data_IF_809697970650
#
_entry.id   IF_809697970650
#
_cell.length_a   1.000
_cell.length_b   1.000
_cell.length_c   1.000
_cell.angle_alpha   90.00
_cell.angle_beta   90.00
_cell.angle_gamma   90.00
#
_symmetry.space_group_name_H-M   'P 1'
#
loop_
_entity.id
_entity.type
_entity.pdbx_description
1 polymer ?
#
# COMPACT_ATOMS: atom_id res chain seq x y z
N UNK A 1 -20.19 4.57 -14.22
CA UNK A 1 -19.04 4.08 -14.46
C UNK A 1 -18.74 3.31 -13.10
N UNK A 2 -18.38 2.08 -13.06
CA UNK A 2 -17.52 1.28 -12.33
C UNK A 2 -16.94 0.60 -11.99
N UNK A 3 -16.18 -0.23 -10.84
CA UNK A 3 -15.29 -1.16 -10.28
C UNK A 3 -15.11 -1.86 -9.58
N UNK A 4 -14.85 -3.08 -9.67
CA UNK A 4 -15.00 -4.29 -8.61
C UNK A 4 -13.73 -4.79 -8.26
N UNK A 5 -12.91 -3.99 -7.01
CA UNK A 5 -11.54 -4.81 -6.58
C UNK A 5 -11.45 -5.55 -5.31
N UNK A 6 -11.28 -6.65 -5.41
CA UNK A 6 -10.53 -8.43 -4.03
C UNK A 6 -9.81 -7.69 -4.75
N UNK A 7 -8.88 -8.22 -3.40
CA UNK A 7 -7.74 -8.57 -3.33
C UNK A 7 -6.79 -7.84 -2.37
N UNK A 8 -5.25 -8.21 -2.21
CA UNK A 8 -4.65 -8.37 -0.69
C UNK A 8 -3.59 -6.68 -0.86
N UNK A 9 -3.39 -6.36 0.42
CA UNK A 9 -2.48 -5.16 0.86
C UNK A 9 -1.17 -5.67 1.32
N UNK A 10 -0.49 -4.93 0.96
CA UNK A 10 1.20 -5.05 1.87
C UNK A 10 1.65 -3.22 2.17
N UNK A 11 1.35 -3.01 3.19
CA UNK A 11 1.69 -1.77 3.60
C UNK A 11 3.14 -1.83 4.62
N UNK A 12 3.96 -1.16 4.57
CA UNK A 12 5.63 -0.68 5.47
C UNK A 12 5.47 0.44 5.35
N UNK A 13 6.27 1.11 6.54
CA UNK A 13 6.57 2.12 6.81
C UNK A 13 7.94 2.34 8.15
N UNK A 14 8.29 3.50 8.02
CA UNK A 14 9.28 3.47 8.83
C UNK A 14 8.87 3.75 10.63
N UNK A 15 8.26 3.81 10.59
CA UNK A 15 7.54 3.30 12.05
C UNK A 15 8.45 2.18 12.86
N UNK A 16 8.41 2.11 14.31
CA UNK A 16 9.00 1.14 15.01
C UNK A 16 8.42 -0.19 15.10
N UNK A 17 7.16 -0.14 15.15
CA UNK A 17 6.55 -1.07 16.14
C UNK A 17 4.60 -1.39 15.08
N UNK A 18 3.98 -0.64 15.53
CA UNK A 18 2.94 -0.55 14.95
C UNK A 18 2.58 1.19 13.93
N UNK A 19 1.64 1.05 13.35
CA UNK A 19 1.58 2.19 12.51
C UNK A 19 0.85 3.38 13.51
N UNK A 20 1.70 4.23 14.18
CA UNK A 20 0.41 4.93 14.70
C UNK A 20 -0.64 5.92 13.88
N UNK A 21 -0.41 6.38 12.56
CA UNK A 21 -0.90 7.00 11.88
C UNK A 21 -2.35 5.64 11.65
N UNK A 22 -2.34 4.28 11.67
CA UNK A 22 -4.06 4.15 11.76
C UNK A 22 -4.71 4.36 12.89
N UNK A 23 -4.33 4.98 14.11
CA UNK A 23 -5.31 5.66 14.69
C UNK A 23 -5.70 6.65 15.04
N UNK A 24 -4.95 7.35 13.98
CA UNK A 24 -4.98 8.99 14.00
C UNK A 24 -4.06 9.58 14.49
N UNK A 25 -2.77 9.00 15.09
CA UNK A 25 -1.66 9.54 15.31
C UNK A 25 -0.52 10.17 14.43
N UNK A 26 0.30 10.63 14.92
CA UNK A 26 1.80 11.33 14.01
C UNK A 26 2.71 9.86 14.00
N UNK A 27 3.40 9.62 12.89
CA UNK A 27 4.34 9.13 12.28
C UNK A 27 5.16 8.99 13.93
N UNK A 28 6.31 7.90 13.88
CA UNK A 28 6.84 8.16 15.26
C UNK A 28 8.13 8.84 15.06
N UNK A 29 8.09 9.51 13.74
CA UNK A 29 9.82 9.89 13.05
C UNK A 29 9.60 11.55 12.73
N UNK A 30 7.94 11.72 12.77
CA UNK A 30 7.32 13.07 12.36
C UNK A 30 7.40 12.76 10.81
N UNK A 31 8.00 11.97 9.99
CA UNK A 31 7.24 12.17 8.94
C UNK A 31 7.17 10.43 8.50
N UNK A 32 6.82 10.01 7.46
CA UNK A 32 6.69 8.31 6.82
C UNK A 32 6.92 7.77 5.72
N UNK A 33 8.22 7.62 5.54
CA UNK A 33 8.30 6.90 4.48
C UNK A 33 7.78 5.11 4.27
N UNK A 34 7.35 5.69 3.01
CA UNK A 34 5.94 3.96 3.11
C UNK A 34 6.02 3.45 1.95
N UNK A 35 5.78 2.24 1.41
CA UNK A 35 5.66 1.27 0.42
C UNK A 35 4.08 0.87 0.54
N UNK A 36 2.86 1.08 0.07
CA UNK A 36 1.69 0.36 -0.03
C UNK A 36 1.23 -0.31 -1.56
N UNK A 37 1.58 -1.78 -1.28
CA UNK A 37 0.96 -2.60 -2.95
C UNK A 37 -0.33 -2.79 -2.46
N UNK A 38 -1.11 -2.96 -3.44
CA UNK A 38 -2.79 -3.18 -3.50
C UNK A 38 -2.22 -4.55 -4.80
N UNK A 39 -2.40 -5.82 -4.73
CA UNK A 39 -2.39 -6.95 -5.38
C UNK A 39 -3.80 -7.53 -5.95
N UNK A 40 -4.27 -7.13 -6.58
CA UNK A 40 -5.61 -7.53 -7.12
C UNK A 40 -6.00 -8.73 -7.64
N UNK A 41 -6.48 -9.58 -6.58
CA UNK A 41 -6.59 -11.10 -6.91
C UNK A 41 -7.88 -11.49 -8.10
N UNK A 42 -8.76 -10.46 -7.88
CA UNK A 42 -10.05 -10.38 -9.05
C UNK A 42 -10.51 -8.67 -8.70
N UNK A 43 -10.72 -9.00 -10.42
CA UNK A 43 -11.05 -7.60 -10.33
C UNK A 43 -11.52 -6.98 -11.86
N UNK A 44 -12.59 -6.29 -12.16
CA UNK A 44 -12.97 -5.22 -13.07
C UNK A 44 -13.01 -3.87 -13.06
N UNK A 45 -12.65 -3.04 -14.02
CA UNK A 45 -12.66 -1.83 -13.90
C UNK A 45 -13.40 -1.70 -15.59
N UNK A 46 -14.67 -0.58 -15.50
CA UNK A 46 -15.03 -0.50 -16.50
C UNK A 46 -15.56 -1.28 -17.99
N UNK A 47 -15.47 -2.90 -17.43
CA UNK A 47 -14.87 -4.02 -18.36
C UNK A 47 -13.82 -4.87 -18.34
N UNK A 48 -12.17 -3.48 -17.63
CA UNK A 48 -11.24 -4.26 -17.81
C UNK A 48 -10.90 -5.23 -16.87
N UNK A 49 -10.59 -6.64 -17.45
CA UNK A 49 -9.66 -7.51 -16.49
C UNK A 49 -8.65 -7.02 -16.08
N UNK A 50 -8.66 -6.85 -14.89
CA UNK A 50 -7.64 -6.47 -14.06
C UNK A 50 -6.84 -7.49 -13.11
N UNK A 51 -7.25 -8.23 -12.83
CA UNK A 51 -7.33 -9.39 -12.07
C UNK A 51 -5.61 -10.22 -12.09
N UNK A 52 -4.81 -10.10 -11.34
CA UNK A 52 -3.58 -10.97 -11.40
C UNK A 52 -2.25 -10.14 -11.07
N UNK A 53 -2.98 -8.66 -11.53
CA UNK A 53 -2.39 -7.25 -11.14
C UNK A 53 -1.85 -6.70 -9.86
N UNK A 54 -0.64 -6.04 -10.08
CA UNK A 54 -0.42 -5.33 -8.53
C UNK A 54 -0.23 -3.68 -9.24
N UNK A 55 -0.72 -3.03 -8.18
CA UNK A 55 -0.16 -1.39 -8.16
C UNK A 55 0.33 -0.87 -6.84
N UNK A 56 1.60 -0.21 -6.66
CA UNK A 56 2.14 -0.04 -5.68
C UNK A 56 2.03 1.78 -5.58
N UNK A 57 2.13 2.17 -4.61
CA UNK A 57 2.94 3.70 -4.26
C UNK A 57 3.65 3.53 -3.36
N UNK A 58 5.03 4.10 -3.35
CA UNK A 58 5.94 4.65 -2.90
C UNK A 58 5.91 6.36 -2.48
N UNK A 59 5.76 6.34 -0.63
CA UNK A 59 5.10 7.75 -0.96
C UNK A 59 5.94 8.56 0.52
N UNK A 60 6.43 9.83 0.31
CA UNK A 60 7.17 10.62 1.69
C UNK A 60 6.02 11.03 2.17
N UNK A 61 5.68 11.40 3.52
CA UNK A 61 4.35 11.97 4.14
C UNK A 61 4.96 13.25 4.75
N UNK A 62 4.80 14.19 4.51
CA UNK A 62 5.63 15.21 5.76
C UNK A 62 4.56 15.17 7.06
N UNK A 63 4.23 14.27 8.19
CA UNK A 63 3.37 14.71 9.18
C UNK A 63 2.38 13.85 9.23
N UNK A 64 1.19 13.81 9.68
CA UNK A 64 0.22 13.19 9.69
C UNK A 64 -0.70 12.89 8.62
N UNK A 65 -0.73 11.38 8.45
CA UNK A 65 -0.87 11.10 7.09
C UNK A 65 -2.55 11.51 6.61
N UNK A 66 -3.00 11.89 7.80
CA UNK A 66 -4.46 12.56 7.33
C UNK A 66 -4.47 13.96 6.77
N UNK A 67 -3.35 14.67 7.17
CA UNK A 67 -3.41 15.78 6.58
C UNK A 67 -2.70 16.19 5.08
N UNK A 68 -2.62 15.07 4.13
CA UNK A 68 -2.13 15.19 2.83
C UNK A 68 -0.58 15.32 2.79
N UNK A 69 -0.67 15.96 1.96
CA UNK A 69 0.49 16.48 0.95
C UNK A 69 1.62 15.11 0.88
N UNK A 70 1.07 14.25 0.29
CA UNK A 70 1.80 13.48 0.16
C UNK A 70 2.57 13.24 -0.86
N UNK A 71 4.02 13.39 -1.45
CA UNK A 71 4.84 12.97 -2.42
C UNK A 71 4.88 11.36 -2.66
N UNK A 72 4.39 11.34 -3.86
CA UNK A 72 4.50 9.51 -4.09
C UNK A 72 4.72 9.61 -5.42
N UNK A 73 5.66 8.22 -5.65
CA UNK A 73 6.12 7.65 -6.75
C UNK A 73 4.87 6.31 -7.17
N UNK A 74 3.92 6.16 -8.48
CA UNK A 74 3.50 5.33 -8.85
C UNK A 74 4.06 4.35 -9.88
N UNK A 75 3.77 2.82 -9.18
CA UNK A 75 4.16 1.33 -9.76
C UNK A 75 3.52 0.94 -10.02
N UNK A 76 3.16 0.37 -11.83
CA UNK A 76 1.94 -0.46 -12.17
C UNK A 76 2.92 -1.94 -12.79
N UNK A 77 2.58 -2.67 -12.53
CA UNK A 77 3.14 -3.78 -12.62
C UNK A 77 3.56 -4.33 -14.22
N UNK A 78 4.34 -4.67 -14.84
CA UNK A 78 5.06 -4.74 -16.21
C UNK A 78 4.07 -5.40 -17.15
N UNK A 79 3.44 -6.60 -16.26
CA UNK A 79 2.71 -7.63 -17.30
C UNK A 79 1.18 -6.65 -17.68
N UNK A 80 0.72 -5.76 -16.86
CA UNK A 80 -0.04 -5.02 -17.37
C UNK A 80 -0.20 -4.88 -19.01
N UNK A 81 -1.24 -4.95 -19.48
CA UNK A 81 -1.36 -3.95 -20.92
C UNK A 81 -1.80 -2.91 -20.99
N UNK A 82 -1.52 -1.46 -21.67
CA UNK A 82 -1.93 -0.34 -21.82
C UNK A 82 -3.48 0.10 -21.59
N UNK A 83 -4.33 -1.08 -21.34
CA UNK A 83 -6.09 -0.38 -21.21
C UNK A 83 -5.58 -0.65 -19.83
N UNK A 84 -5.53 -2.01 -19.37
CA UNK A 84 -5.22 -2.76 -18.02
C UNK A 84 -3.99 -1.32 -16.98
N UNK A 85 -3.41 -0.85 -17.12
CA UNK A 85 -2.62 0.50 -16.66
C UNK A 85 -3.73 1.55 -16.54
N UNK A 86 -4.46 2.06 -17.42
CA UNK A 86 -4.92 3.28 -17.94
C UNK A 86 -6.25 3.31 -17.21
N UNK A 87 -6.96 1.95 -17.06
CA UNK A 87 -8.14 1.73 -16.16
C UNK A 87 -7.49 1.55 -15.08
N UNK A 88 -6.64 0.37 -13.98
CA UNK A 88 -5.59 1.14 -12.71
C UNK A 88 -5.18 2.39 -12.21
N UNK A 89 -4.53 3.28 -13.10
CA UNK A 89 -4.52 4.67 -13.09
C UNK A 89 -5.84 5.46 -12.83
N UNK A 90 -6.57 5.21 -13.55
CA UNK A 90 -8.40 6.12 -13.37
C UNK A 90 -8.42 5.82 -12.08
N UNK A 91 -8.75 4.68 -11.72
CA UNK A 91 -8.86 4.03 -10.08
C UNK A 91 -7.95 4.94 -9.22
N UNK A 92 -7.10 4.84 -8.85
CA UNK A 92 -5.57 4.77 -7.87
C UNK A 92 -5.03 6.55 -7.92
N UNK A 93 -5.52 7.04 -9.32
CA UNK A 93 -5.82 8.80 -9.44
C UNK A 93 -6.71 9.07 -8.78
N UNK A 94 -8.10 8.78 -8.85
CA UNK A 94 -9.13 9.18 -8.06
C UNK A 94 -10.60 9.50 -8.97
N UNK A 95 -10.06 9.21 -10.81
CA UNK A 95 -10.95 9.73 -11.27
C UNK A 95 -12.41 9.03 -11.61
N UNK A 96 -11.69 7.55 -11.19
CA UNK A 96 -12.96 6.45 -10.93
C UNK A 96 -14.30 6.89 -9.63
N UNK A 97 -13.90 7.62 -8.75
CA UNK A 97 -14.11 7.81 -7.61
C UNK A 97 -14.02 6.63 -6.50
N UNK A 98 -15.15 6.24 -5.77
CA UNK A 98 -15.22 5.39 -4.64
C UNK A 98 -14.33 5.37 -3.46
N UNK A 99 -14.06 4.57 -3.00
CA UNK A 99 -12.99 4.22 -1.80
C UNK A 99 -11.52 4.74 -2.14
N UNK A 100 -11.35 4.62 -3.19
CA UNK A 100 -9.93 4.83 -3.54
C UNK A 100 -9.87 6.55 -4.30
N UNK A 101 -10.63 6.57 -4.15
CA UNK A 101 -10.49 8.34 -4.54
C UNK A 101 -10.37 8.77 -3.19
N UNK A 102 -10.87 8.75 -1.93
CA UNK A 102 -10.53 9.40 -0.56
C UNK A 102 -9.17 9.51 -0.35
N UNK A 103 -8.52 8.30 -0.77
CA UNK A 103 -7.39 8.10 -0.54
C UNK A 103 -6.33 8.84 -1.65
N UNK A 104 -6.43 8.78 -2.87
CA UNK A 104 -6.17 9.52 -3.87
C UNK A 104 -6.06 11.33 -3.21
N UNK A 105 -6.80 11.56 -2.49
CA UNK A 105 -7.07 13.14 -2.45
C UNK A 105 -5.88 13.83 -1.62
N UNK A 106 -5.24 12.83 -0.85
CA UNK A 106 -3.93 12.50 0.48
C UNK A 106 -2.86 12.78 -0.48
N UNK A 107 -2.73 12.89 -1.70
CA UNK A 107 -1.61 12.55 -2.60
C UNK A 107 -1.49 14.13 -3.16
N UNK A 108 -0.38 15.29 -2.47
CA UNK A 108 -0.69 16.49 -2.93
C UNK A 108 0.53 16.34 -4.42
N UNK A 109 0.95 15.38 -4.01
CA UNK A 109 2.24 15.40 -5.28
C UNK A 109 2.26 13.95 -6.23
N UNK A 110 2.34 13.81 -7.24
CA UNK A 110 3.16 12.57 -8.14
C UNK A 110 4.39 12.88 -8.62
N UNK A 111 5.64 11.75 -8.24
CA UNK A 111 6.96 12.47 -8.78
C UNK A 111 6.93 11.58 -10.11
N UNK A 112 6.71 10.30 -10.11
CA UNK A 112 6.62 9.80 -11.56
C UNK A 112 5.38 7.81 -11.94
N UNK A 113 4.76 7.67 -12.53
CA UNK A 113 4.35 6.85 -12.71
C UNK A 113 4.94 5.97 -13.58
N UNK A 114 5.15 4.37 -13.57
CA UNK A 114 6.48 4.04 -13.89
C UNK A 114 6.03 2.34 -13.83
N UNK A 115 6.33 1.77 -15.01
CA UNK A 115 5.81 0.09 -14.73
C UNK A 115 7.10 -0.59 -14.26
N UNK A 116 6.82 -1.70 -13.42
CA UNK A 116 7.90 -2.46 -12.80
C UNK A 116 7.48 -3.98 -12.43
N UNK A 117 8.23 -4.40 -12.51
CA UNK A 117 8.45 -6.05 -12.12
C UNK A 117 8.05 -6.13 -10.93
N UNK A 118 7.13 -6.45 -10.11
CA UNK A 118 6.20 -6.51 -9.25
C UNK A 118 5.74 -8.14 -8.88
N UNK A 119 6.75 -8.36 -7.53
CA UNK A 119 6.91 -9.84 -7.18
C UNK A 119 5.65 -9.47 -5.36
N UNK A 120 4.76 -10.16 -5.94
CA UNK A 120 3.80 -9.85 -4.34
C UNK A 120 3.91 -11.01 -3.89
N UNK A 121 3.86 -11.70 -2.97
CA UNK A 121 3.68 -13.12 -2.16
C UNK A 121 3.46 -12.87 -0.75
N UNK A 122 2.05 -12.24 -0.28
CA UNK A 122 1.34 -12.23 1.12
C UNK A 122 0.80 -12.99 1.16
N UNK A 123 0.29 -14.05 2.68
CA UNK A 123 -0.77 -14.75 2.49
C UNK A 123 -0.73 -15.32 4.53
N UNK A 124 -2.06 -14.59 4.57
CA UNK A 124 -2.08 -14.75 6.35
C UNK A 124 -1.82 -13.89 6.77
N UNK A 125 -1.24 -12.89 6.44
CA UNK A 125 -0.11 -11.72 7.36
C UNK A 125 1.41 -12.23 7.61
N UNK A 126 2.62 -12.70 6.71
CA UNK A 126 2.96 -13.16 6.05
C UNK A 126 3.18 -12.91 4.89
N UNK A 127 4.32 -12.16 4.54
CA UNK A 127 5.31 -12.12 3.41
C UNK A 127 6.03 -11.60 2.48
N UNK A 128 6.49 -11.33 0.99
CA UNK A 128 7.09 -10.50 0.51
C UNK A 128 6.95 -9.32 -0.23
N UNK A 129 7.20 -8.34 -0.33
CA UNK A 129 6.95 -7.29 -2.15
C UNK A 129 8.60 -6.78 -2.54
N UNK A 130 8.54 -7.02 -3.46
CA UNK A 130 9.82 -7.15 -4.49
C UNK A 130 9.01 -6.04 -5.93
N UNK A 131 9.68 -4.66 -5.76
CA UNK A 131 9.50 -3.90 -6.90
C UNK A 131 10.72 -3.30 -7.91
N UNK A 132 11.08 -3.66 -8.62
CA UNK A 132 12.23 -3.56 -9.35
C UNK A 132 13.60 -4.12 -8.59
N UNK A 133 14.47 -3.40 -8.41
CA UNK A 133 15.60 -3.56 -7.51
C UNK A 133 16.20 -2.76 -6.50
N UNK A 134 15.06 -2.01 -6.46
CA UNK A 134 15.48 -0.71 -5.46
C UNK A 134 14.16 -0.67 -3.95
N UNK A 135 13.09 -1.37 -4.36
CA UNK A 135 12.19 -1.66 -3.00
C UNK A 135 12.49 -3.46 -2.84
N UNK A 136 11.95 -3.42 -1.51
CA UNK A 136 11.90 -4.63 -1.11
C UNK A 136 11.08 -4.66 0.44
N UNK A 137 10.37 -5.16 0.73
CA UNK A 137 9.77 -6.02 2.55
C UNK A 137 9.44 -6.93 2.70
N UNK A 138 9.59 -7.70 3.46
CA UNK A 138 9.44 -8.89 3.87
C UNK A 138 8.22 -8.41 5.48
N UNK A 139 7.49 -9.25 5.60
CA UNK A 139 6.33 -9.00 6.45
C UNK A 139 6.31 -10.38 7.35
N UNK A 140 5.51 -10.43 8.44
CA UNK A 140 5.68 -11.20 9.92
C UNK A 140 4.50 -10.86 10.70
N UNK A 141 3.68 -11.22 11.21
CA UNK A 141 2.64 -11.10 11.76
C UNK A 141 3.31 -11.07 13.08
N UNK A 142 2.31 -9.76 14.59
CA UNK A 142 2.17 -10.57 15.63
C UNK A 142 1.29 -11.48 15.94
N UNK A 143 1.99 -11.80 16.50
CA UNK A 143 1.07 -13.23 16.91
C UNK A 143 0.82 -13.18 18.86
N UNK A 144 -0.82 -13.29 19.12
CA UNK A 144 -1.58 -13.22 20.32
C UNK A 144 -1.20 -14.45 20.84
N UNK A 145 -1.39 -14.66 22.10
CA UNK A 145 -0.98 -15.92 23.64
C UNK A 145 -1.96 -16.63 22.98
N UNK A 146 -3.33 -16.55 22.35
CA UNK A 146 -4.01 -17.96 21.60
C UNK A 146 -3.14 -18.43 20.12
N UNK A 147 -2.09 -17.48 20.01
CA UNK A 147 -1.81 -18.13 18.66
C UNK A 147 -2.47 -17.61 17.27
N UNK A 148 -3.76 -17.23 17.66
CA UNK A 148 -4.23 -16.28 16.48
C UNK A 148 -3.14 -14.62 16.00
N UNK A 149 -3.44 -14.46 14.80
CA UNK A 149 -2.80 -13.22 14.63
C UNK A 149 -3.24 -12.24 15.28
N UNK A 150 -2.21 -11.19 15.39
CA UNK A 150 -2.71 -9.95 16.24
C UNK A 150 -3.37 -9.11 15.43
N UNK A 151 -4.95 -8.37 14.80
CA UNK A 151 -5.44 -7.66 14.16
C UNK A 151 -5.76 -6.53 14.86
N UNK A 152 -5.86 -5.12 13.73
CA UNK A 152 -6.54 -3.99 14.40
C UNK A 152 -7.71 -3.82 13.32
N UNK A 153 -8.57 -3.34 13.98
CA UNK A 153 -10.00 -2.93 12.86
C UNK A 153 -10.70 -2.10 13.99
N UNK A 154 -11.34 -1.38 13.04
CA UNK A 154 -12.51 0.06 13.45
C UNK A 154 -11.44 0.98 13.91
N UNK A 155 -10.53 1.59 12.69
CA UNK A 155 -9.38 2.47 12.70
C UNK A 155 -9.73 3.72 11.47
N UNK A 156 -9.02 4.96 12.53
CA UNK A 156 -9.24 6.00 11.79
C UNK A 156 -8.66 5.99 10.40
N UNK A 157 -7.41 5.96 10.09
CA UNK A 157 -7.07 6.05 8.75
C UNK A 157 -6.97 4.02 8.54
N UNK A 158 -7.26 3.90 6.96
CA UNK A 158 -7.02 2.68 6.37
C UNK A 158 -6.98 2.85 4.70
N UNK A 159 -5.93 1.89 4.40
CA UNK A 159 -5.35 1.81 2.68
C UNK A 159 -6.11 1.20 2.58
N UNK A 160 -7.47 0.52 3.13
CA UNK A 160 -8.04 -0.67 2.79
C UNK A 160 -8.94 -0.46 3.97
N UNK A 161 -10.63 0.53 3.47
CA UNK A 161 -11.62 0.31 4.14
C UNK A 161 -12.09 -0.86 4.47
N UNK A 162 -12.83 -1.33 5.28
CA UNK A 162 -13.48 -2.07 5.87
C UNK A 162 -13.34 -3.49 6.54
N UNK A 163 -11.82 -3.43 5.94
CA UNK A 163 -11.54 -4.85 6.54
C UNK A 163 -10.52 -4.69 7.95
N UNK A 164 -10.32 -6.10 8.67
CA UNK A 164 -9.55 -5.44 9.59
C UNK A 164 -8.07 -5.95 8.87
N UNK A 165 -6.67 -5.24 9.68
CA UNK A 165 -5.15 -5.47 9.37
C UNK A 165 -4.69 -6.81 9.99
N UNK A 166 -4.28 -7.04 9.65
CA UNK A 166 -2.93 -7.59 10.48
C UNK A 166 -1.69 -7.08 10.90
N UNK A 167 -1.83 -7.11 12.25
CA UNK A 167 -0.56 -6.18 12.45
C UNK A 167 0.82 -6.73 12.43
N UNK A 168 1.76 -6.53 11.95
CA UNK A 168 3.26 -7.24 12.10
C UNK A 168 4.45 -6.14 12.12
N UNK A 169 5.42 -7.01 11.89
CA UNK A 169 6.70 -5.81 11.76
C UNK A 169 7.32 -6.49 9.61
N UNK A 170 8.32 -5.69 9.80
CA UNK A 170 8.87 -6.16 8.60
C UNK A 170 10.38 -6.62 8.61
N UNK A 171 10.87 -8.18 9.03
CA UNK A 171 11.86 -7.80 9.21
C UNK A 171 13.44 -7.55 8.18
N UNK A 172 12.91 -7.09 7.29
CA UNK A 172 13.67 -6.22 6.33
C UNK A 172 13.06 -5.39 5.45
N UNK A 173 13.50 -4.36 5.66
CA UNK A 173 12.88 -3.00 4.46
C UNK A 173 13.46 -1.42 3.63
N UNK A 174 13.25 -2.12 2.74
CA UNK A 174 14.33 -1.11 1.52
C UNK A 174 13.82 -0.44 0.77
N UNK A 175 13.69 0.78 0.62
CA UNK A 175 13.04 1.56 0.06
C UNK A 175 14.22 2.65 -0.51
N UNK A 176 14.23 3.10 -2.45
CA UNK A 176 15.56 3.91 -2.78
C UNK A 176 14.77 4.64 -3.68
N UNK A 177 14.15 6.19 -3.86
CA UNK A 177 14.13 6.77 -4.48
C UNK A 177 14.85 8.24 -4.11
N UNK A 178 15.38 8.84 -5.09
CA UNK A 178 15.80 9.74 -5.22
C UNK A 178 14.93 11.00 -5.41
N UNK A 179 13.87 11.02 -6.51
CA UNK A 179 12.95 12.37 -6.31
C UNK A 179 11.71 12.48 -5.13
N UNK A 180 12.16 11.50 -4.16
CA UNK A 180 11.17 11.59 -2.94
C UNK A 180 12.47 11.76 -1.96
N UNK A 181 13.29 12.12 -2.21
CA UNK A 181 14.55 11.74 -1.24
C UNK A 181 14.51 11.06 0.02
N UNK A 182 14.00 9.75 -0.52
CA UNK A 182 14.21 8.33 0.07
C UNK A 182 15.33 7.38 -0.14
N UNK A 183 16.16 6.72 0.70
CA UNK A 183 17.07 5.99 1.06
C UNK A 183 17.57 5.31 2.16
N UNK A 184 16.54 4.13 2.31
CA UNK A 184 16.46 3.42 3.79
C UNK A 184 16.74 1.99 3.20
N UNK A 185 17.13 1.14 4.70
CA UNK A 185 17.59 -0.30 4.34
C UNK A 185 17.47 -0.02 6.56
N UNK A 186 15.90 -1.05 6.59
CA UNK A 186 15.54 -0.72 8.24
C UNK A 186 15.24 -2.13 8.27
N UNK A 187 15.10 -2.74 9.72
CA UNK A 187 14.84 -3.82 10.15
C UNK A 187 13.90 -3.69 11.35
N UNK A 188 12.82 -4.74 11.07
CA UNK A 188 12.25 -4.83 12.19
C UNK A 188 11.56 -3.52 12.49
N UNK A 189 10.70 -2.81 11.35
CA UNK A 189 9.97 -1.64 11.54
C UNK A 189 8.55 -2.19 10.91
N UNK A 190 7.63 -1.22 10.99
CA UNK A 190 6.29 -1.62 11.12
C UNK A 190 5.75 -2.12 9.23
N UNK A 191 4.85 -3.13 9.49
CA UNK A 191 4.70 -3.63 8.45
C UNK A 191 3.08 -4.21 8.57
N UNK A 192 1.95 -4.11 7.77
CA UNK A 192 0.70 -4.48 7.74
C UNK A 192 0.42 -5.03 6.63
N UNK A 193 -1.03 -6.10 7.27
CA UNK A 193 -1.24 -6.68 5.79
C UNK A 193 -2.58 -6.92 6.13
N UNK A 194 -3.25 -6.79 4.73
CA UNK A 194 -4.86 -7.00 4.92
C UNK A 194 -5.55 -7.36 3.22
N UNK A 195 -6.87 -7.41 3.54
CA UNK A 195 -7.65 -7.99 2.13
C UNK A 195 -8.50 -6.66 2.22
N UNK A 196 -8.97 -6.74 0.99
CA UNK A 196 -9.45 -5.36 0.53
C UNK A 196 -10.68 -5.50 -0.77
N UNK A 197 -11.79 -5.21 -0.94
CA UNK A 197 -13.38 -4.78 -1.25
C UNK A 197 -13.53 -3.55 -1.94
N UNK A 198 -12.97 -2.93 -2.91
CA UNK A 198 -13.81 -1.98 -3.49
C UNK A 198 -14.36 -1.81 -4.18
N UNK A 199 -15.63 -1.07 -4.08
CA UNK A 199 -17.01 -0.92 -5.09
C UNK A 199 -16.97 0.41 -5.53
N UNK A 200 -17.38 0.83 -6.95
CA UNK A 200 -18.02 2.09 -7.30
C UNK A 200 -18.98 1.97 -8.24
#
# INVERSE_FOLDING_TARGET
MGYHLEGRLLEVCNCKVLCPCWIGEDPDFGTCDTIVAWRVDKGLIEGVDVSGLTIAAVAHVPGNILQGNWTAAIFVDQNASKAQEDALLKVYTGQAGGPVADLAKLIGKVVSVERADIKFTVQGGSGKLEIGTDYYAELEPYVGASGAKTTLAETVFSTVPGAPVYVGKAPSYRSKNAALGIDLNLKNHNALQSTFVFDA
#
